data_IF_964071223561
#
_entry.id   IF_964071223561
#
_cell.length_a   1.000
_cell.length_b   1.000
_cell.length_c   1.000
_cell.angle_alpha   90.00
_cell.angle_beta   90.00
_cell.angle_gamma   90.00
#
_symmetry.space_group_name_H-M   'P 1'
#
loop_
_entity.id
_entity.type
_entity.pdbx_description
1 polymer ?
#
# COMPACT_ATOMS: atom_id res chain seq x y z
N UNK A 1 27.47 7.36 -17.24
CA UNK A 1 27.45 8.66 -17.14
C UNK A 1 26.17 9.97 -16.29
N UNK A 2 25.10 9.22 -17.22
CA UNK A 2 24.19 10.20 -17.26
C UNK A 2 23.11 9.40 -15.87
N UNK A 3 23.65 8.33 -15.49
CA UNK A 3 22.99 8.14 -14.01
C UNK A 3 23.69 8.78 -12.85
N UNK A 4 24.67 9.05 -12.96
CA UNK A 4 25.68 10.10 -11.61
C UNK A 4 25.04 11.52 -12.33
N UNK A 5 25.24 12.15 -12.95
CA UNK A 5 24.47 13.82 -13.64
C UNK A 5 23.26 13.61 -12.88
N UNK A 6 22.18 12.65 -12.92
CA UNK A 6 20.78 12.63 -12.53
C UNK A 6 21.04 12.91 -11.07
N UNK A 7 21.91 11.40 -10.25
CA UNK A 7 22.71 11.70 -8.79
C UNK A 7 23.13 12.72 -8.37
N UNK A 8 23.48 14.02 -8.91
CA UNK A 8 24.44 15.09 -8.91
C UNK A 8 25.93 14.52 -8.17
N UNK A 9 26.31 13.46 -8.74
CA UNK A 9 27.17 12.73 -8.28
C UNK A 9 28.39 13.31 -9.04
N UNK A 10 29.65 13.76 -8.57
CA UNK A 10 31.06 13.94 -9.12
C UNK A 10 31.87 12.58 -9.69
N UNK A 11 32.54 12.41 -10.62
CA UNK A 11 33.07 11.16 -11.47
C UNK A 11 34.19 10.95 -10.34
N UNK A 12 34.91 11.23 -9.44
CA UNK A 12 35.91 11.80 -8.19
C UNK A 12 35.18 12.05 -6.75
N UNK A 13 33.76 12.01 -6.55
CA UNK A 13 33.39 12.28 -5.23
C UNK A 13 33.19 11.32 -4.85
N UNK A 14 32.47 11.39 -3.16
CA UNK A 14 32.60 9.96 -2.57
C UNK A 14 30.85 9.12 -2.79
N UNK A 15 30.92 8.30 -3.34
CA UNK A 15 29.76 7.70 -3.39
C UNK A 15 29.02 7.06 -2.12
N UNK A 16 27.73 7.66 -1.65
CA UNK A 16 27.42 6.35 -0.40
C UNK A 16 27.45 4.57 -0.53
N UNK A 17 27.77 4.65 0.09
CA UNK A 17 27.70 2.75 0.40
C UNK A 17 26.10 2.26 0.72
N UNK A 18 26.16 1.41 0.72
CA UNK A 18 25.09 0.70 1.25
C UNK A 18 24.56 0.73 2.61
N UNK A 19 25.56 0.60 3.35
CA UNK A 19 25.34 1.03 4.54
C UNK A 19 24.77 2.24 5.42
N UNK A 20 25.02 3.31 4.28
CA UNK A 20 24.52 4.59 4.56
C UNK A 20 23.55 5.14 4.10
N UNK A 21 22.88 4.22 2.65
CA UNK A 21 21.93 4.18 2.34
C UNK A 21 21.06 2.97 3.50
N UNK A 22 21.02 2.35 4.15
CA UNK A 22 20.22 1.73 5.35
C UNK A 22 20.05 2.86 6.60
N UNK A 23 21.47 3.23 6.73
CA UNK A 23 20.93 4.34 7.93
C UNK A 23 20.56 5.28 7.64
N UNK A 24 20.16 6.00 6.26
CA UNK A 24 19.43 7.25 5.85
C UNK A 24 18.00 6.88 5.75
N UNK A 25 17.79 5.16 5.16
CA UNK A 25 16.41 5.01 5.38
C UNK A 25 15.43 5.28 6.47
N UNK A 26 16.60 4.33 7.49
CA UNK A 26 15.71 4.11 9.18
C UNK A 26 15.80 5.37 9.41
N UNK A 27 16.71 6.46 9.32
CA UNK A 27 16.34 7.60 9.80
C UNK A 27 15.20 8.39 9.28
N UNK A 28 14.67 8.36 8.20
CA UNK A 28 13.43 8.28 7.61
C UNK A 28 12.15 7.87 8.04
N UNK A 29 12.64 6.54 8.32
CA UNK A 29 11.75 5.39 8.91
C UNK A 29 11.31 5.72 10.38
N UNK A 30 11.93 6.79 11.09
CA UNK A 30 11.96 6.78 12.43
C UNK A 30 11.66 8.29 12.42
N UNK A 31 11.42 8.84 11.46
CA UNK A 31 11.12 10.32 11.72
C UNK A 31 9.69 10.05 10.92
N UNK A 32 9.37 9.34 10.33
CA UNK A 32 7.69 9.72 10.05
C UNK A 32 7.21 10.06 8.83
N UNK A 33 8.57 10.57 7.99
CA UNK A 33 8.39 11.41 6.73
C UNK A 33 8.03 11.16 5.44
N UNK A 34 7.64 9.51 5.44
CA UNK A 34 7.17 9.04 4.35
C UNK A 34 6.04 9.55 3.33
N UNK A 35 4.78 9.81 4.45
CA UNK A 35 3.52 9.75 3.61
C UNK A 35 3.66 11.15 3.42
N UNK A 36 4.09 12.22 3.91
CA UNK A 36 4.75 13.84 4.16
C UNK A 36 5.50 13.80 2.95
N UNK A 37 6.92 12.50 2.23
CA UNK A 37 7.12 13.06 0.60
C UNK A 37 5.93 12.47 0.09
N UNK A 38 5.36 11.51 -0.22
CA UNK A 38 4.31 11.12 -0.98
C UNK A 38 3.02 12.25 -1.47
N UNK A 39 2.82 12.86 0.05
CA UNK A 39 2.12 14.32 -0.63
C UNK A 39 3.26 15.17 -1.00
N UNK A 40 4.04 15.43 -0.75
CA UNK A 40 4.92 16.77 -1.17
C UNK A 40 5.14 16.29 -3.40
N UNK A 41 5.08 15.19 -3.91
CA UNK A 41 5.86 14.72 -4.93
C UNK A 41 4.29 14.55 -5.83
N UNK A 42 3.08 13.98 -5.06
CA UNK A 42 2.18 14.58 -5.12
C UNK A 42 1.69 15.95 -5.89
N UNK A 43 1.75 16.85 -4.54
CA UNK A 43 1.85 18.61 -5.30
C UNK A 43 2.55 18.93 -6.20
N UNK A 44 3.77 18.17 -6.63
CA UNK A 44 4.96 18.56 -7.62
C UNK A 44 4.25 18.46 -8.79
N UNK A 45 3.81 16.81 -8.77
CA UNK A 45 2.98 16.47 -10.46
C UNK A 45 1.97 17.39 -10.44
N UNK A 46 0.82 18.08 -9.60
CA UNK A 46 -0.01 18.26 -9.80
C UNK A 46 0.29 20.04 -10.07
N UNK A 47 0.92 20.50 -9.66
CA UNK A 47 1.44 22.11 -10.01
C UNK A 47 1.95 21.98 -11.64
N UNK A 48 2.52 20.94 -11.84
CA UNK A 48 3.27 20.58 -13.31
C UNK A 48 2.27 20.29 -14.54
N UNK A 49 0.84 20.10 -13.82
CA UNK A 49 -0.25 19.94 -14.46
C UNK A 49 -0.59 18.50 -14.82
N UNK A 50 0.49 17.75 -14.58
CA UNK A 50 0.56 15.75 -14.88
C UNK A 50 -0.33 15.77 -13.89
N UNK A 51 -1.04 16.06 -12.61
CA UNK A 51 -2.43 14.64 -12.67
C UNK A 51 -3.10 16.15 -12.47
N UNK A 52 -4.37 15.19 -12.90
CA UNK A 52 -5.66 15.94 -12.50
C UNK A 52 -5.84 17.06 -11.73
N UNK A 53 -6.26 17.65 -11.14
CA UNK A 53 -6.22 19.49 -10.21
C UNK A 53 -7.33 19.10 -9.23
N UNK A 54 -8.58 18.24 -9.71
CA UNK A 54 -9.69 17.55 -8.83
C UNK A 54 -9.96 16.33 -9.28
N UNK A 55 -9.76 15.59 -8.35
CA UNK A 55 -10.41 13.65 -9.16
C UNK A 55 -11.36 14.04 -8.63
N UNK A 56 -12.54 13.26 -9.54
CA UNK A 56 -13.85 12.99 -9.77
C UNK A 56 -13.71 11.61 -8.45
N UNK A 57 -12.68 10.76 -8.59
CA UNK A 57 -12.97 9.60 -8.31
C UNK A 57 -11.39 9.31 -7.28
N UNK A 58 -12.01 8.81 -5.75
CA UNK A 58 -10.71 8.24 -4.89
C UNK A 58 -10.97 6.74 -5.27
N UNK A 59 -10.16 5.90 -5.21
CA UNK A 59 -10.23 4.57 -5.65
C UNK A 59 -9.16 3.77 -4.10
N UNK A 60 -10.18 2.88 -3.59
CA UNK A 60 -9.24 2.36 -2.69
C UNK A 60 -9.69 0.97 -2.71
N UNK A 61 -9.08 0.34 -2.42
CA UNK A 61 -8.09 -1.40 -2.31
C UNK A 61 -6.89 -1.29 -1.66
N UNK A 62 -6.72 -2.82 -1.49
CA UNK A 62 -5.48 -3.43 -0.76
C UNK A 62 -5.11 -4.78 -1.17
N UNK A 63 -3.64 -4.97 -1.07
CA UNK A 63 -3.10 -5.98 -1.59
C UNK A 63 -1.92 -6.57 -0.53
N UNK A 64 -1.92 -8.08 -0.81
CA UNK A 64 -1.04 -8.38 0.37
C UNK A 64 0.73 -8.48 -0.56
N UNK A 65 1.21 -8.25 0.85
CA UNK A 65 3.14 -8.07 0.08
C UNK A 65 3.24 -9.54 1.44
N UNK A 66 4.23 -10.37 0.80
CA UNK A 66 4.71 -11.18 1.30
C UNK A 66 6.10 -10.43 2.31
N UNK A 67 6.08 -11.77 3.88
CA UNK A 67 7.31 -11.00 4.51
C UNK A 67 8.43 -11.68 3.84
N UNK A 68 9.78 -10.59 4.26
CA UNK A 68 11.09 -11.19 3.99
C UNK A 68 11.38 -12.56 4.84
N UNK A 69 10.39 -12.71 5.79
CA UNK A 69 11.25 -13.93 6.88
C UNK A 69 10.36 -15.21 6.22
N UNK A 70 11.46 -15.74 6.47
CA UNK A 70 10.56 -17.44 5.90
C UNK A 70 9.95 -18.35 7.44
N UNK A 71 8.89 -18.79 6.87
CA UNK A 71 7.60 -19.07 8.22
C UNK A 71 8.39 -20.22 8.51
N UNK A 72 8.54 -20.01 10.34
CA UNK A 72 9.05 -21.51 10.92
C UNK A 72 7.71 -21.89 11.47
N UNK A 73 7.64 -23.01 11.55
CA UNK A 73 6.48 -23.62 11.68
C UNK A 73 6.96 -24.19 13.76
N UNK A 74 7.51 -23.10 14.14
CA UNK A 74 7.76 -23.63 15.25
C UNK A 74 7.41 -23.38 16.38
N UNK A 75 6.43 -24.03 17.17
CA UNK A 75 5.68 -23.82 18.35
C UNK A 75 6.32 -24.66 19.22
N UNK A 76 7.61 -23.55 20.18
CA UNK A 76 8.01 -23.86 21.31
C UNK A 76 7.55 -24.22 22.77
N UNK A 77 6.75 -25.79 22.31
CA UNK A 77 5.87 -26.14 23.78
C UNK A 77 7.17 -26.15 24.89
N UNK A 78 6.80 -25.98 25.61
CA UNK A 78 7.80 -26.32 27.23
C UNK A 78 8.08 -27.85 26.99
N UNK A 79 9.69 -27.79 27.23
CA UNK A 79 9.83 -28.85 27.07
C UNK A 79 9.32 -30.12 27.99
N UNK A 80 9.28 -31.28 28.16
CA UNK A 80 8.44 -32.21 28.65
C UNK A 80 9.58 -32.49 30.16
N UNK A 81 10.90 -32.39 30.22
CA UNK A 81 11.38 -32.26 31.25
C UNK A 81 11.27 -31.30 32.33
N UNK A 82 10.27 -30.29 32.72
CA UNK A 82 10.25 -30.13 33.54
C UNK A 82 9.29 -30.92 34.88
N UNK A 83 11.05 -30.62 36.11
CA UNK A 83 10.80 -30.77 37.02
C UNK A 83 8.94 -30.76 37.82
N UNK A 84 9.25 -31.92 38.28
CA UNK A 84 7.37 -31.92 39.31
C UNK A 84 6.44 -30.49 40.08
N UNK A 85 7.77 -29.73 40.31
CA UNK A 85 7.31 -29.45 41.15
C UNK A 85 6.79 -27.64 40.54
N UNK A 86 6.74 -27.13 39.30
CA UNK A 86 6.62 -26.28 38.85
C UNK A 86 4.90 -25.96 38.21
N UNK A 87 4.51 -24.74 38.89
CA UNK A 87 3.00 -25.18 38.47
C UNK A 87 2.74 -24.80 36.98
N UNK A 88 1.54 -25.03 36.27
CA UNK A 88 1.36 -25.09 34.34
C UNK A 88 1.24 -23.73 34.09
N UNK A 89 1.64 -22.38 34.65
CA UNK A 89 0.91 -21.28 34.28
C UNK A 89 1.61 -20.81 33.16
N UNK A 90 2.47 -21.00 32.89
CA UNK A 90 3.43 -20.10 31.75
C UNK A 90 3.11 -20.66 30.45
N UNK A 91 2.28 -19.39 29.48
CA UNK A 91 1.49 -20.19 28.30
C UNK A 91 2.62 -19.98 27.83
N UNK A 92 2.25 -21.27 26.85
CA UNK A 92 3.31 -21.66 25.13
C UNK A 92 3.50 -20.93 24.77
N UNK A 93 4.94 -20.51 24.72
CA UNK A 93 5.37 -19.37 23.82
C UNK A 93 5.60 -19.34 22.72
N UNK A 94 4.17 -18.40 21.92
CA UNK A 94 4.67 -19.09 20.38
C UNK A 94 5.49 -17.82 19.38
N UNK A 95 6.40 -18.51 19.08
CA UNK A 95 7.37 -17.66 18.90
C UNK A 95 6.88 -17.64 17.36
N UNK A 96 6.86 -16.60 17.25
CA UNK A 96 6.61 -15.81 15.56
C UNK A 96 7.88 -15.91 15.33
N UNK A 97 8.02 -15.99 13.62
CA UNK A 97 9.16 -15.71 12.82
C UNK A 97 9.78 -14.33 13.08
N UNK A 98 11.09 -14.54 12.52
CA UNK A 98 11.92 -13.50 12.46
C UNK A 98 11.30 -11.69 12.54
N UNK A 99 10.11 -11.94 11.90
CA UNK A 99 9.26 -10.74 11.31
C UNK A 99 8.14 -10.85 12.07
N UNK A 100 8.26 -10.03 13.90
CA UNK A 100 7.16 -10.00 14.65
C UNK A 100 5.83 -9.31 14.21
N UNK A 101 6.06 -8.70 13.52
CA UNK A 101 4.34 -7.47 13.18
C UNK A 101 4.20 -8.55 11.80
N UNK A 102 4.75 -9.59 11.10
CA UNK A 102 3.90 -10.15 9.96
C UNK A 102 3.21 -11.08 10.77
N UNK A 103 1.88 -11.42 9.98
CA UNK A 103 0.93 -12.25 10.39
C UNK A 103 0.52 -12.89 9.32
N UNK A 104 0.00 -13.98 9.79
CA UNK A 104 -0.99 -15.41 8.99
C UNK A 104 -2.11 -14.68 8.10
N UNK A 105 -2.20 -14.95 6.65
CA UNK A 105 -3.47 -14.92 6.10
C UNK A 105 -3.85 -15.77 5.12
N UNK A 106 -5.02 -16.75 5.45
CA UNK A 106 -5.52 -17.72 4.03
C UNK A 106 -6.10 -17.19 3.05
N UNK A 107 -5.54 -17.24 2.16
CA UNK A 107 -6.35 -16.72 0.75
C UNK A 107 -6.62 -17.76 -0.28
N UNK A 108 -7.87 -18.28 -0.79
CA UNK A 108 -8.37 -19.52 -1.06
C UNK A 108 -7.28 -20.39 -0.27
N UNK A 109 -6.66 -21.56 -1.10
CA UNK A 109 -5.92 -22.50 -0.53
C UNK A 109 -4.61 -22.30 -0.15
N UNK A 110 -4.19 -21.39 -0.44
CA UNK A 110 -2.83 -20.34 0.08
C UNK A 110 -2.82 -19.62 1.32
N UNK A 111 -1.78 -20.16 1.96
CA UNK A 111 -0.84 -19.38 3.67
C UNK A 111 -0.23 -18.29 3.09
N UNK A 112 -0.48 -17.26 3.40
CA UNK A 112 0.85 -16.40 3.39
C UNK A 112 1.14 -15.77 5.21
N UNK A 113 2.41 -15.34 5.37
CA UNK A 113 2.76 -14.79 6.32
C UNK A 113 3.17 -13.31 5.15
N UNK A 114 2.70 -11.83 6.12
CA UNK A 114 3.14 -10.93 5.27
C UNK A 114 2.43 -9.52 6.12
N UNK A 115 2.04 -9.01 5.19
CA UNK A 115 1.46 -7.86 5.05
C UNK A 115 0.68 -7.13 4.52
N UNK A 116 -0.46 -6.27 4.16
CA UNK A 116 -1.74 -5.85 4.08
C UNK A 116 -1.60 -4.40 3.74
N UNK A 117 -0.93 -4.12 2.04
CA UNK A 117 -0.89 -3.01 1.95
C UNK A 117 -2.00 -2.33 1.07
N UNK A 118 -2.20 -0.73 2.01
CA UNK A 118 -4.09 -0.42 1.23
C UNK A 118 -3.54 1.07 0.73
N UNK A 119 -3.80 1.48 -0.81
CA UNK A 119 -3.42 2.00 -1.35
C UNK A 119 -4.97 3.40 -1.99
N UNK A 120 -4.57 4.26 -1.76
CA UNK A 120 -5.75 5.20 -2.46
C UNK A 120 -5.05 5.94 -3.88
N UNK A 121 -6.06 5.76 -5.04
CA UNK A 121 -5.73 6.36 -6.07
C UNK A 121 -6.66 7.45 -6.81
N UNK A 122 -6.44 8.42 -7.69
CA UNK A 122 -7.13 8.58 -8.41
C UNK A 122 -8.07 8.44 -9.96
N UNK A 123 -8.55 8.47 -10.43
CA UNK A 123 -9.00 8.19 -11.88
C UNK A 123 -8.20 7.47 -12.76
N UNK A 124 -7.34 8.80 -12.80
CA UNK A 124 -5.59 8.53 -13.75
C UNK A 124 -4.99 7.60 -13.23
N UNK A 125 -5.09 6.98 -11.28
CA UNK A 125 -4.59 6.27 -11.20
C UNK A 125 -3.03 6.88 -10.46
N UNK A 126 -3.01 7.85 -9.94
CA UNK A 126 -1.80 8.18 -9.20
C UNK A 126 -2.44 8.10 -7.32
N UNK A 127 -1.47 7.53 -6.87
CA UNK A 127 -1.34 7.36 -5.80
C UNK A 127 -1.22 8.08 -4.61
N UNK A 128 -2.15 8.72 -4.09
CA UNK A 128 -1.81 10.02 -2.96
C UNK A 128 -1.82 9.21 -1.72
N UNK A 129 -2.29 8.32 -1.35
CA UNK A 129 -2.46 7.57 0.34
C UNK A 129 -2.15 6.30 0.15
N UNK A 130 -1.16 5.93 1.31
CA UNK A 130 -0.74 4.28 1.54
C UNK A 130 -0.95 4.26 3.14
N UNK A 131 -1.64 3.20 3.15
CA UNK A 131 -1.58 2.63 4.73
C UNK A 131 -1.03 1.02 5.06
N UNK A 132 -0.52 0.50 6.13
CA UNK A 132 -0.06 -0.82 5.95
C UNK A 132 -0.42 -1.37 6.79
N UNK A 133 -0.42 -2.53 7.24
CA UNK A 133 -1.23 -3.34 8.21
C UNK A 133 -0.41 -4.54 8.10
N UNK A 134 -0.17 -5.43 9.13
CA UNK A 134 0.04 -6.90 9.71
C UNK A 134 -1.52 -7.33 8.60
N UNK A 135 -0.75 -8.94 7.77
CA UNK A 135 -1.94 -9.06 6.57
C UNK A 135 -3.06 -9.77 7.16
N UNK A 136 -2.94 -10.67 8.30
CA UNK A 136 -4.56 -10.66 9.28
C UNK A 136 -5.59 -9.03 9.36
N UNK A 137 -5.38 -8.17 9.19
CA UNK A 137 -6.01 -7.00 9.52
C UNK A 137 -7.11 -6.89 8.50
N UNK A 138 -8.31 -6.85 8.68
CA UNK A 138 -9.88 -6.73 8.48
C UNK A 138 -9.74 -5.71 7.37
N UNK A 139 -10.49 -5.07 5.90
CA UNK A 139 -10.40 -4.30 5.28
C UNK A 139 -11.02 -3.24 5.45
N UNK A 140 -12.49 -3.39 6.24
CA UNK A 140 -13.65 -2.14 6.30
C UNK A 140 -13.12 -1.53 7.09
N UNK A 141 -12.20 -1.75 8.48
CA UNK A 141 -12.22 -1.33 9.61
C UNK A 141 -11.49 0.42 8.94
N UNK A 142 -10.35 -0.45 7.77
CA UNK A 142 -9.06 0.20 7.63
C UNK A 142 -9.71 1.91 6.82
N UNK A 143 -11.39 1.67 6.25
CA UNK A 143 -11.57 2.45 5.31
C UNK A 143 -11.25 3.99 5.89
N UNK A 144 -11.73 4.00 7.15
CA UNK A 144 -12.08 5.76 7.50
C UNK A 144 -10.57 6.50 7.00
N UNK A 145 -9.31 5.44 7.39
CA UNK A 145 -8.20 6.23 7.41
C UNK A 145 -7.79 6.31 5.91
N UNK A 146 -8.31 5.50 5.35
CA UNK A 146 -7.90 5.74 3.78
C UNK A 146 -8.81 6.85 3.35
N UNK A 147 -10.14 6.80 3.75
CA UNK A 147 -10.95 8.60 3.01
C UNK A 147 -10.48 10.03 3.71
N UNK A 148 -10.09 9.52 4.82
CA UNK A 148 -9.24 11.03 5.44
C UNK A 148 -8.61 11.17 4.34
N UNK A 149 -8.45 12.71 4.62
CA UNK A 149 -8.38 13.90 3.75
C UNK A 149 -8.75 13.50 2.01
N UNK A 150 -9.40 12.69 1.48
CA UNK A 150 -9.92 12.10 0.33
C UNK A 150 -10.77 13.60 -0.22
N UNK A 151 -10.55 14.47 -1.15
CA UNK A 151 -10.88 15.74 -1.66
C UNK A 151 -11.85 15.31 -2.93
N UNK A 152 -11.58 14.13 -3.65
CA UNK A 152 -12.74 13.49 -4.51
C UNK A 152 -14.49 13.76 -4.08
N UNK A 153 -15.08 13.53 -5.22
CA UNK A 153 -16.30 13.92 -5.37
C UNK A 153 -16.92 12.34 -4.98
N UNK A 154 -16.17 11.55 -5.55
CA UNK A 154 -16.61 9.56 -5.41
C UNK A 154 -15.74 9.01 -4.84
N UNK A 155 -16.02 8.22 -4.33
CA UNK A 155 -14.98 6.91 -3.14
C UNK A 155 -15.60 5.52 -4.39
N UNK A 156 -14.66 4.85 -4.59
CA UNK A 156 -14.70 3.85 -4.66
C UNK A 156 -13.88 2.84 -4.28
N UNK A 157 -14.14 1.47 -3.65
CA UNK A 157 -14.07 0.50 -2.91
C UNK A 157 -14.76 -0.86 -3.12
N UNK A 158 -14.28 -1.93 -2.82
CA UNK A 158 -14.29 -3.66 -2.79
C UNK A 158 -15.63 -3.46 -1.93
N UNK A 159 -16.19 -4.78 -2.41
CA UNK A 159 -17.26 -4.96 -1.29
C UNK A 159 -16.86 -5.72 0.11
N UNK A 160 -15.48 -5.64 0.00
CA UNK A 160 -15.04 -5.76 1.80
C UNK A 160 -15.45 -4.80 2.42
N UNK A 161 -15.44 -3.21 2.19
CA UNK A 161 -15.32 -2.22 2.37
C UNK A 161 -17.09 -1.95 2.91
N UNK A 162 -17.89 -2.54 2.32
CA UNK A 162 -19.12 -2.78 2.16
C UNK A 162 -19.70 -3.19 3.58
N UNK A 163 -19.95 -1.91 4.54
CA UNK A 163 -20.34 -2.05 5.85
C UNK A 163 -21.45 -0.28 5.63
N UNK A 164 -22.40 -0.63 6.77
CA UNK A 164 -23.23 0.58 7.03
C UNK A 164 -22.64 1.86 7.54
N UNK A 165 -21.48 1.45 8.58
CA UNK A 165 -20.35 2.22 8.84
C UNK A 165 -19.67 3.23 7.96
N UNK A 166 -19.06 2.20 7.17
CA UNK A 166 -17.85 3.00 5.89
C UNK A 166 -18.90 4.06 5.07
N UNK A 167 -20.78 3.39 4.71
CA UNK A 167 -21.18 4.08 3.77
C UNK A 167 -21.71 5.26 4.49
N UNK A 168 -22.22 5.18 5.95
CA UNK A 168 -21.95 6.17 6.42
C UNK A 168 -21.33 7.50 6.72
N UNK A 169 -19.97 6.96 6.67
CA UNK A 169 -18.61 8.09 6.78
C UNK A 169 -18.85 8.77 5.70
N UNK A 170 -19.20 8.03 4.46
CA UNK A 170 -18.93 8.91 3.40
C UNK A 170 -20.37 10.32 3.07
N UNK A 171 -21.52 9.82 3.74
CA UNK A 171 -22.63 10.63 3.41
C UNK A 171 -22.08 12.07 3.72
N UNK A 172 -22.70 13.05 2.72
CA UNK A 172 -22.62 14.62 3.08
C UNK A 172 -21.36 15.04 2.91
N UNK A 173 -20.16 13.72 1.93
CA UNK A 173 -18.85 14.61 2.14
C UNK A 173 -18.42 13.76 0.58
N UNK A 174 -19.05 12.41 0.21
CA UNK A 174 -18.91 11.43 -1.11
C UNK A 174 -19.42 11.05 -1.25
N UNK A 175 -19.83 10.89 -2.94
CA UNK A 175 -20.70 10.16 -3.50
C UNK A 175 -20.83 7.98 -3.33
N UNK A 176 -21.03 7.54 -2.52
CA UNK A 176 -20.69 6.21 -2.45
C UNK A 176 -20.90 5.36 -3.52
N UNK A 177 -19.69 4.96 -4.06
CA UNK A 177 -19.33 3.65 -4.94
C UNK A 177 -18.85 2.38 -4.44
N UNK A 178 -18.86 1.87 -3.02
CA UNK A 178 -18.77 0.74 -2.30
C UNK A 178 -19.49 -0.39 -3.69
N UNK A 179 -19.06 -1.38 -3.59
CA UNK A 179 -19.16 -2.36 -4.20
C UNK A 179 -20.57 -2.99 -3.64
N UNK A 180 -21.71 -3.45 -3.95
CA UNK A 180 -22.50 -4.33 -3.32
C UNK A 180 -22.59 -5.34 -3.10
N UNK A 181 -22.26 -6.14 -1.94
CA UNK A 181 -22.50 -7.29 -1.40
C UNK A 181 -23.58 -8.06 -1.42
N UNK A 182 -23.96 -8.86 -1.59
CA UNK A 182 -24.52 -9.89 -1.73
C UNK A 182 -24.49 -11.24 -0.09
N UNK A 183 -25.93 -11.06 0.44
CA UNK A 183 -25.40 -11.59 2.25
C UNK A 183 -26.41 -12.59 1.57
N UNK A 184 -26.46 -13.43 2.92
CA UNK A 184 -27.17 -15.21 3.00
C UNK A 184 -29.10 -14.09 3.15
N UNK A 185 -29.72 -15.05 2.33
CA UNK A 185 -31.07 -14.67 1.83
C UNK A 185 -31.12 -13.51 1.48
N UNK A 186 -30.27 -12.86 0.54
CA UNK A 186 -30.66 -11.56 0.17
C UNK A 186 -29.08 -11.50 -1.23
N UNK A 187 -30.30 -11.91 -2.46
CA UNK A 187 -29.00 -11.69 -3.57
C UNK A 187 -29.18 -10.56 -4.01
N UNK A 188 -28.23 -10.04 -4.87
CA UNK A 188 -28.04 -8.45 -5.63
C UNK A 188 -29.18 -8.62 -6.43
N UNK A 189 -30.07 -7.25 -6.02
CA UNK A 189 -31.00 -6.73 -7.49
C UNK A 189 -30.10 -6.57 -8.51
N UNK A 190 -30.96 -6.52 -9.34
CA UNK A 190 -30.74 -6.75 -10.95
C UNK A 190 -30.00 -5.05 -11.26
N UNK A 191 -30.20 -3.60 -10.55
CA UNK A 191 -29.93 -2.33 -10.00
C UNK A 191 -28.70 -2.88 -9.71
N UNK A 192 -28.12 -3.08 -8.68
CA UNK A 192 -26.68 -3.33 -8.30
C UNK A 192 -25.39 -4.15 -8.59
N UNK A 193 -26.49 -5.21 -9.09
CA UNK A 193 -25.36 -5.94 -10.64
C UNK A 193 -24.66 -4.98 -11.12
N UNK A 194 -25.84 -4.02 -11.94
CA UNK A 194 -25.27 -2.82 -12.76
C UNK A 194 -24.92 -2.18 -11.83
N UNK A 195 -25.01 -1.49 -11.25
CA UNK A 195 -24.12 -0.61 -10.60
C UNK A 195 -22.42 -1.30 -10.29
N UNK A 196 -22.22 -2.74 -9.38
CA UNK A 196 -21.21 -3.18 -9.47
C UNK A 196 -20.39 -3.28 -10.80
N UNK A 197 -21.07 -3.64 -12.25
CA UNK A 197 -20.30 -3.91 -13.33
C UNK A 197 -19.89 -2.16 -13.69
N UNK A 198 -20.52 -1.20 -13.52
CA UNK A 198 -20.39 0.17 -13.77
C UNK A 198 -18.87 0.67 -12.71
N UNK A 199 -19.01 0.37 -11.33
CA UNK A 199 -18.19 0.39 -10.88
C UNK A 199 -16.64 -0.29 -10.86
N UNK A 200 -16.68 -1.55 -10.81
CA UNK A 200 -15.44 -2.32 -11.26
C UNK A 200 -14.66 -1.61 -12.57
N UNK A 201 -15.27 -1.09 -13.84
CA UNK A 201 -14.51 -0.75 -14.99
C UNK A 201 -13.98 0.67 -14.36
N UNK A 202 -14.07 1.26 -13.11
CA UNK A 202 -12.83 2.45 -12.79
C UNK A 202 -12.26 1.80 -11.86
N UNK A 203 -12.43 0.75 -10.76
CA UNK A 203 -11.66 0.36 -9.94
C UNK A 203 -10.18 -0.52 -10.54
N UNK A 204 -10.23 -0.83 -12.12
CA UNK A 204 -9.33 -1.55 -12.58
C UNK A 204 -8.36 -0.20 -12.41
N UNK A 205 -7.60 0.65 -12.39
CA UNK A 205 -7.17 1.78 -11.82
C UNK A 205 -6.22 1.46 -11.34
N UNK A 206 -6.77 1.14 -9.68
CA UNK A 206 -5.91 0.42 -8.55
C UNK A 206 -5.00 -1.00 -8.51
N UNK A 207 -5.76 -1.68 -9.21
CA UNK A 207 -5.41 -2.93 -10.12
C UNK A 207 -3.90 -3.06 -10.79
N UNK A 208 -4.20 -1.56 -11.71
CA UNK A 208 -2.90 -1.48 -12.15
C UNK A 208 -1.98 -0.47 -11.58
N UNK A 209 -2.21 0.29 -10.52
CA UNK A 209 -1.31 0.49 -9.58
C UNK A 209 -0.25 -0.34 -8.93
N UNK A 210 -1.60 -1.63 -8.46
CA UNK A 210 -0.87 -2.44 -7.54
C UNK A 210 0.09 -3.51 -8.68
N UNK A 211 -0.29 -3.54 -9.78
CA UNK A 211 0.31 -4.21 -10.70
C UNK A 211 1.36 -4.12 -11.30
N UNK A 212 1.78 -2.86 -11.23
CA UNK A 212 3.16 -2.28 -11.86
C UNK A 212 3.96 -1.81 -10.68
N UNK A 213 3.59 -1.61 -9.33
CA UNK A 213 4.39 -1.49 -8.32
C UNK A 213 5.07 -3.17 -7.49
N UNK A 214 4.20 -4.08 -7.83
CA UNK A 214 4.83 -5.54 -7.90
C UNK A 214 5.73 -5.29 -8.95
N UNK A 215 5.82 -5.33 -9.70
CA UNK A 215 5.84 -6.01 -11.06
C UNK A 215 7.42 -5.00 -11.18
N UNK A 216 7.34 -3.63 -11.10
CA UNK A 216 8.56 -3.27 -11.65
C UNK A 216 9.22 -2.85 -10.36
N UNK A 217 8.79 -2.27 -9.25
CA UNK A 217 9.19 -1.44 -7.76
C UNK A 217 9.53 -3.19 -6.95
N UNK A 218 9.16 -4.21 -7.26
CA UNK A 218 9.46 -5.26 -6.06
C UNK A 218 8.27 -5.44 -4.82
N UNK A 219 7.44 -5.12 -5.22
CA UNK A 219 6.01 -4.94 -4.13
C UNK A 219 5.37 -6.09 -3.75
N UNK A 220 5.94 -7.34 -4.37
CA UNK A 220 4.90 -8.67 -4.37
C UNK A 220 5.54 -9.35 -2.68
N UNK A 221 7.27 -8.61 -2.23
CA UNK A 221 7.50 -8.89 -0.79
C UNK A 221 8.58 -7.97 -0.37
N UNK A 222 7.94 -7.93 0.88
CA UNK A 222 8.56 -7.02 1.85
C UNK A 222 10.30 -7.02 1.78
N UNK A 223 11.39 -6.03 1.64
CA UNK A 223 12.68 -6.06 1.62
C UNK A 223 13.23 -6.18 3.19
N UNK A 224 12.24 -5.63 4.21
CA UNK A 224 12.63 -5.47 5.94
C UNK A 224 11.72 -6.79 6.53
N UNK A 225 12.10 -6.22 7.83
CA UNK A 225 11.18 -6.76 8.32
C UNK A 225 10.12 -5.43 9.58
N UNK A 226 9.06 -5.41 9.68
CA UNK A 226 8.22 -4.84 10.29
C UNK A 226 7.35 -4.05 9.71
N UNK A 227 6.27 -3.44 9.88
CA UNK A 227 5.14 -2.96 9.35
C UNK A 227 5.77 -1.67 8.98
N UNK A 228 6.71 -0.57 9.47
CA UNK A 228 6.78 0.73 9.47
C UNK A 228 7.74 0.48 8.24
N UNK A 229 9.00 -0.30 8.04
CA UNK A 229 9.68 -0.28 7.11
C UNK A 229 9.18 -0.88 5.61
N UNK A 230 8.14 -1.83 6.39
CA UNK A 230 7.09 -2.15 4.69
C UNK A 230 6.35 -0.97 4.04
N UNK A 231 5.95 -0.63 5.02
CA UNK A 231 5.13 0.81 4.31
C UNK A 231 6.20 2.08 4.26
N UNK A 232 7.18 2.13 4.38
CA UNK A 232 8.33 2.42 3.91
C UNK A 232 8.46 2.22 2.67
N UNK A 233 8.35 1.06 2.62
CA UNK A 233 8.90 0.57 0.96
C UNK A 233 7.40 0.45 -0.09
N UNK A 234 6.36 0.24 0.47
CA UNK A 234 5.09 0.78 -0.34
C UNK A 234 4.96 1.99 -0.42
N UNK A 235 5.15 2.85 -0.04
CA UNK A 235 5.59 4.79 -0.40
C UNK A 235 6.21 4.87 -1.39
N UNK A 236 7.53 4.26 -1.01
CA UNK A 236 8.37 4.30 -2.28
C UNK A 236 7.91 3.80 -3.64
N UNK A 237 7.48 2.59 -3.68
CA UNK A 237 6.81 2.03 -4.52
C UNK A 237 5.74 2.81 -5.63
N UNK A 238 4.97 3.63 -4.21
CA UNK A 238 3.84 4.65 -5.01
C UNK A 238 4.73 5.86 -5.36
N UNK A 239 5.43 6.24 -4.97
CA UNK A 239 6.14 7.70 -5.27
C UNK A 239 6.64 7.38 -7.07
N UNK A 240 7.62 5.98 -7.43
CA UNK A 240 8.41 5.49 -8.27
C UNK A 240 7.17 5.49 -9.53
N UNK A 241 6.08 4.73 -9.04
CA UNK A 241 5.02 4.31 -10.04
C UNK A 241 4.28 5.98 -10.37
N UNK A 242 3.82 6.97 -9.38
CA UNK A 242 3.44 7.97 -9.73
C UNK A 242 4.49 9.17 -10.78
N UNK A 243 5.54 8.83 -10.30
CA UNK A 243 6.47 9.63 -11.23
C UNK A 243 7.20 9.02 -12.81
N UNK A 244 6.89 7.60 -12.70
CA UNK A 244 6.51 6.77 -13.94
C UNK A 244 5.42 7.25 -14.56
N UNK A 245 4.38 7.03 -14.27
CA UNK A 245 3.35 7.77 -14.87
C UNK A 245 3.36 9.36 -15.45
N UNK A 246 3.91 9.87 -14.36
CA UNK A 246 4.26 11.70 -14.61
C UNK A 246 4.77 11.52 -15.84
N UNK A 247 6.08 11.00 -15.83
CA UNK A 247 7.63 10.87 -17.42
C UNK A 247 6.75 10.45 -18.36
N UNK A 248 5.27 9.44 -18.35
CA UNK A 248 4.72 9.28 -19.70
C UNK A 248 3.93 9.99 -20.19
N UNK A 249 3.49 10.93 -19.24
CA UNK A 249 2.63 12.60 -19.59
C UNK A 249 3.25 13.35 -20.76
N UNK A 250 5.05 13.38 -20.20
CA UNK A 250 5.84 14.77 -20.54
C UNK A 250 5.84 14.34 -22.24
N UNK A 251 5.75 15.09 -22.94
CA UNK A 251 5.38 14.58 -24.59
C UNK A 251 7.53 15.75 -24.19
N UNK A 252 8.18 14.88 -24.58
CA UNK A 252 9.61 15.18 -25.02
C UNK A 252 9.53 16.26 -26.27
N UNK A 253 9.62 17.46 -26.50
CA UNK A 253 9.79 18.40 -27.41
C UNK A 253 11.72 18.40 -27.49
N UNK A 254 11.80 17.70 -28.32
CA UNK A 254 13.42 17.79 -28.83
C UNK A 254 14.52 19.31 -28.64
N UNK A 255 13.03 20.42 -29.27
CA UNK A 255 13.78 21.51 -29.26
C UNK A 255 13.86 22.13 -27.76
N UNK A 256 13.41 21.90 -26.47
CA UNK A 256 13.47 22.47 -25.51
C UNK A 256 14.59 21.72 -24.96
N UNK A 257 15.48 20.75 -25.22
CA UNK A 257 16.83 20.44 -24.94
C UNK A 257 18.20 21.57 -26.19
N UNK A 258 17.53 22.28 -26.78
CA UNK A 258 18.95 23.28 -26.88
C UNK A 258 19.67 23.70 -25.96
N UNK A 259 20.43 23.02 -25.59
CA UNK A 259 21.20 23.51 -23.99
C UNK A 259 21.42 25.41 -24.33
N UNK A 260 21.20 26.07 -23.77
CA UNK A 260 21.53 27.39 -23.20
C UNK A 260 23.04 27.28 -22.75
#
# INVERSE_FOLDING_TARGET
FDFMLFAGLEPHGTVPDETTHCRFRNALVKAGIFDTLLAEVCRQIKNHGLKVKEADAAIIDATLIESAAHPRTHVDAPAEDRAEDETPDDPATIVFSADHDARWIKKGRKSMLGYKGFARCDEEGFVDKIHTTPAHAGESPQFGTMIDGAKAQRVLADKAYASKANRAALKGKHRDGILHKAVRGRPLRQSEKRFNKMISKHRFRIEQCFGTMKRLFGLHRARYFGVAKTHAQMVMAAISQNLLKAANKITLNPQTFAIA
#
